data_IF_790054173434
#
_entry.id   IF_790054173434
#
_cell.length_a   1.000
_cell.length_b   1.000
_cell.length_c   1.000
_cell.angle_alpha   90.00
_cell.angle_beta   90.00
_cell.angle_gamma   90.00
#
_symmetry.space_group_name_H-M   'P 1'
#
loop_
_entity.id
_entity.type
_entity.pdbx_description
1 polymer ?
#
# COMPACT_ATOMS: atom_id res chain seq x y z
N UNK A 1 2.02 12.92 -4.36
CA UNK A 1 2.50 13.25 -5.11
C UNK A 1 2.58 12.96 -6.38
N UNK A 2 3.93 11.46 -5.92
CA UNK A 2 4.43 11.17 -6.82
C UNK A 2 3.58 9.36 -7.33
N UNK A 3 2.94 9.22 -7.06
CA UNK A 3 1.83 7.85 -7.12
C UNK A 3 1.03 8.88 -8.22
N UNK A 4 0.32 9.19 -8.36
CA UNK A 4 -0.21 10.50 -9.42
C UNK A 4 0.39 10.79 -11.18
N UNK A 5 1.53 10.29 -10.58
CA UNK A 5 2.59 10.42 -11.57
C UNK A 5 2.65 9.38 -12.42
N UNK A 6 3.37 8.49 -11.59
CA UNK A 6 3.09 7.16 -12.13
C UNK A 6 1.60 6.50 -12.08
N UNK A 7 0.77 6.87 -12.05
CA UNK A 7 -0.33 6.36 -12.24
C UNK A 7 -0.53 6.47 -13.98
N UNK A 8 -0.32 7.92 -13.97
CA UNK A 8 -0.41 8.55 -15.63
C UNK A 8 0.64 8.06 -16.21
N UNK A 9 1.32 7.57 -15.55
CA UNK A 9 2.67 7.00 -16.76
C UNK A 9 2.31 5.28 -17.33
N UNK A 10 2.08 4.38 -16.65
CA UNK A 10 2.18 3.53 -16.07
C UNK A 10 0.48 2.66 -16.24
N UNK A 11 -0.66 3.68 -15.68
CA UNK A 11 -1.94 3.26 -15.92
C UNK A 11 -2.17 2.53 -13.98
N UNK A 12 -2.70 2.17 -14.16
CA UNK A 12 -3.64 1.48 -12.98
C UNK A 12 -4.50 -0.06 -13.09
N UNK A 13 -3.96 -1.01 -12.49
CA UNK A 13 -4.81 -2.23 -12.32
C UNK A 13 -5.83 -2.48 -11.08
N UNK A 14 -6.69 -2.67 -11.04
CA UNK A 14 -7.40 -3.33 -9.47
C UNK A 14 -6.49 -2.71 -8.14
N UNK A 15 -6.26 -1.18 -8.47
CA UNK A 15 -5.73 -1.24 -7.17
C UNK A 15 -4.27 -0.91 -6.95
N UNK A 16 -3.47 -1.71 -7.97
CA UNK A 16 -1.74 -1.33 -8.15
C UNK A 16 -1.53 -0.80 -9.58
N UNK A 17 -0.20 0.26 -9.70
CA UNK A 17 0.28 0.76 -10.78
C UNK A 17 0.38 -0.63 -11.44
N UNK A 18 0.13 -0.43 -13.07
CA UNK A 18 0.92 -1.53 -14.23
C UNK A 18 2.07 -1.44 -13.96
N UNK A 19 2.83 -2.60 -14.47
CA UNK A 19 4.23 -3.03 -14.42
C UNK A 19 5.04 -2.23 -15.78
N UNK A 20 4.03 -1.50 -16.60
CA UNK A 20 4.60 -0.48 -17.47
C UNK A 20 5.05 -1.05 -19.04
N UNK A 21 4.67 -2.83 -19.03
CA UNK A 21 4.55 -3.56 -20.07
C UNK A 21 6.68 -3.10 -20.82
N UNK A 22 6.54 -3.20 -22.10
CA UNK A 22 7.90 -3.10 -23.25
C UNK A 22 8.25 -1.83 -22.82
N UNK A 23 7.14 -0.78 -22.94
CA UNK A 23 7.38 1.10 -22.65
C UNK A 23 7.65 1.31 -21.30
N UNK A 24 7.70 1.10 -20.62
CA UNK A 24 8.17 0.66 -19.00
C UNK A 24 9.96 1.27 -19.33
N UNK A 25 10.29 2.08 -18.33
CA UNK A 25 11.84 2.34 -17.57
C UNK A 25 12.28 1.40 -17.47
N UNK A 26 13.56 0.66 -17.38
CA UNK A 26 14.01 -0.06 -17.29
C UNK A 26 13.98 -0.38 -15.67
N UNK A 27 13.71 0.92 -14.85
CA UNK A 27 14.06 1.06 -13.24
C UNK A 27 12.70 0.77 -12.81
N UNK A 28 11.55 0.88 -13.40
CA UNK A 28 10.25 0.79 -13.05
C UNK A 28 10.26 -0.59 -13.20
N UNK A 29 10.87 -1.50 -14.29
CA UNK A 29 10.46 -3.03 -14.21
C UNK A 29 10.85 -3.28 -13.31
N UNK A 30 12.38 -3.16 -12.90
CA UNK A 30 12.63 -3.89 -11.95
C UNK A 30 12.01 -3.61 -10.38
N UNK A 31 11.71 -2.46 -10.41
CA UNK A 31 10.48 -2.13 -9.42
C UNK A 31 9.14 -3.15 -9.11
N UNK A 32 8.95 -3.05 -10.00
CA UNK A 32 7.92 -4.08 -10.20
C UNK A 32 8.07 -5.39 -10.40
N UNK A 33 8.78 -6.22 -10.77
CA UNK A 33 9.58 -6.78 -10.41
C UNK A 33 10.13 -7.75 -9.05
N UNK A 34 10.33 -6.58 -8.26
CA UNK A 34 10.34 -6.73 -7.18
C UNK A 34 8.93 -6.93 -5.61
N UNK A 35 8.16 -5.97 -6.73
CA UNK A 35 6.73 -6.20 -5.99
C UNK A 35 6.06 -7.73 -6.19
N UNK A 36 6.12 -8.04 -7.62
CA UNK A 36 5.44 -9.23 -7.93
C UNK A 36 6.49 -10.79 -7.58
N UNK A 37 7.56 -10.40 -6.97
CA UNK A 37 8.25 -11.50 -6.25
C UNK A 37 8.74 -12.19 -7.24
N UNK A 38 8.58 -11.92 -8.25
CA UNK A 38 9.07 -12.89 -9.77
C UNK A 38 10.41 -13.42 -9.34
N UNK A 39 11.71 -12.90 -8.56
CA UNK A 39 12.79 -13.00 -8.67
C UNK A 39 13.19 -13.94 -7.48
N UNK A 40 12.14 -14.27 -6.04
CA UNK A 40 12.47 -14.85 -4.96
C UNK A 40 12.10 -16.25 -4.43
N UNK A 41 13.05 -16.90 -4.23
CA UNK A 41 12.91 -18.47 -4.04
C UNK A 41 11.95 -18.41 -3.21
N UNK A 42 11.88 -17.80 -2.11
CA UNK A 42 10.54 -18.06 -0.91
C UNK A 42 9.23 -17.54 -1.09
N UNK A 43 9.01 -16.20 -2.53
CA UNK A 43 8.07 -15.92 -2.46
C UNK A 43 8.32 -14.39 -1.59
N UNK A 44 8.33 -13.27 -2.73
CA UNK A 44 7.75 -11.81 -2.43
C UNK A 44 8.64 -10.80 -1.08
N UNK A 45 9.70 -11.55 -0.95
CA UNK A 45 10.43 -10.89 0.47
C UNK A 45 9.96 -9.13 0.71
N UNK A 46 9.97 -8.31 -0.23
CA UNK A 46 9.28 -7.28 -0.26
C UNK A 46 7.80 -7.56 0.46
N UNK A 47 6.62 -7.77 0.03
CA UNK A 47 5.63 -8.08 0.83
C UNK A 47 5.58 -8.53 2.05
N UNK A 48 6.37 -9.48 2.58
CA UNK A 48 7.00 -9.81 3.59
C UNK A 48 6.93 -8.98 4.66
N UNK A 49 8.06 -8.05 4.52
CA UNK A 49 8.95 -7.00 5.08
C UNK A 49 8.06 -5.89 5.09
N UNK A 50 7.07 -5.50 4.38
CA UNK A 50 6.13 -4.19 4.17
C UNK A 50 5.45 -4.47 5.46
N UNK A 51 5.06 -4.36 6.43
CA UNK A 51 4.08 -4.19 7.73
C UNK A 51 3.40 -2.52 7.65
N UNK A 52 1.93 -2.87 7.83
CA UNK A 52 1.24 -1.62 7.23
C UNK A 52 0.55 -1.73 9.03
N UNK A 53 1.94 -0.98 9.96
CA UNK A 53 1.34 -0.58 10.82
C UNK A 53 -0.17 0.93 11.10
N UNK A 54 -1.23 0.34 11.84
CA UNK A 54 -2.12 1.21 12.45
C UNK A 54 -2.10 1.73 14.40
N UNK A 55 -1.99 2.63 14.56
CA UNK A 55 -2.08 3.53 15.74
C UNK A 55 -0.36 3.45 16.48
N UNK A 56 -0.27 3.49 17.50
CA UNK A 56 1.37 4.08 18.21
C UNK A 56 1.62 2.68 19.30
N UNK A 57 1.18 1.15 18.86
CA UNK A 57 1.98 0.29 19.32
C UNK A 57 0.63 0.13 21.03
N UNK A 58 -0.39 0.95 21.16
CA UNK A 58 -1.49 0.29 22.51
C UNK A 58 -2.33 -0.26 21.51
N UNK A 59 -2.85 -1.42 22.83
CA UNK A 59 -4.14 -2.16 22.30
C UNK A 59 -4.91 -1.22 22.04
N UNK A 60 -5.54 -0.76 20.82
CA UNK A 60 -6.66 0.05 20.02
C UNK A 60 -7.80 -0.82 19.65
N UNK A 61 -8.58 -0.91 20.85
CA UNK A 61 -10.44 -1.03 19.91
C UNK A 61 -10.51 -0.25 18.98
N UNK A 62 -11.18 -0.46 17.91
CA UNK A 62 -11.42 -0.33 16.55
C UNK A 62 -12.35 0.83 16.95
N UNK A 63 -13.74 0.32 17.90
CA UNK A 63 -14.93 1.39 17.36
C UNK A 63 -14.83 2.41 18.53
N UNK A 64 -14.11 1.75 19.94
CA UNK A 64 -14.47 2.79 21.34
C UNK A 64 -13.36 3.73 21.36
N UNK A 65 -11.91 3.36 21.02
CA UNK A 65 -10.93 4.26 21.00
C UNK A 65 -10.77 5.34 20.06
N UNK A 66 -10.14 6.38 19.85
CA UNK A 66 -9.57 7.66 19.47
C UNK A 66 -8.51 6.90 18.05
N UNK A 67 -9.20 7.16 17.01
CA UNK A 67 -8.31 6.90 15.99
C UNK A 67 -7.84 7.97 15.20
N UNK A 68 -8.33 9.24 14.84
CA UNK A 68 -8.42 10.34 14.42
C UNK A 68 -9.01 11.69 14.90
N UNK A 69 -8.19 12.98 15.65
CA UNK A 69 -9.17 13.35 15.99
C UNK A 69 -9.72 13.70 17.32
N UNK A 70 -9.29 12.31 18.41
CA UNK A 70 -9.63 12.96 19.58
C UNK A 70 -10.73 12.61 20.34
N UNK A 71 -12.10 11.82 18.71
CA UNK A 71 -13.09 11.06 19.21
C UNK A 71 -13.53 9.56 18.53
N UNK A 72 -13.93 8.74 19.26
CA UNK A 72 -14.09 7.18 18.85
C UNK A 72 -14.76 7.37 17.74
N UNK A 73 -14.72 6.63 16.53
CA UNK A 73 -15.71 6.12 15.20
C UNK A 73 -17.18 5.63 15.53
N UNK A 74 -16.99 5.22 17.00
CA UNK A 74 -18.61 4.92 17.80
C UNK A 74 -19.19 6.43 17.85
N UNK A 75 -18.94 7.16 17.65
CA UNK A 75 -19.45 9.03 18.41
C UNK A 75 -19.40 9.31 16.88
N UNK A 76 -18.44 9.47 16.14
CA UNK A 76 -18.30 9.92 14.97
C UNK A 76 -19.67 9.60 13.51
N UNK A 77 -19.77 8.48 14.02
CA UNK A 77 -20.44 7.18 12.93
C UNK A 77 -21.75 6.64 13.49
N UNK A 78 -22.17 7.15 14.51
CA UNK A 78 -23.61 6.13 15.53
C UNK A 78 -24.55 7.36 13.93
N UNK A 79 -25.14 5.57 13.77
CA UNK A 79 -26.76 5.78 13.11
C UNK A 79 -27.80 6.10 14.41
#
# INVERSE_FOLDING_TARGET
MWYRVLENRYDEEAGWLAGGGRSGSVWWREISKIRDGVSDVGGGWFGESIERRVGNGVDSFFWTDPWLGGAPLSVQYRR
#
